data_IF_691612456014
#
_entry.id   IF_691612456014
#
_cell.length_a   1.000
_cell.length_b   1.000
_cell.length_c   1.000
_cell.angle_alpha   90.00
_cell.angle_beta   90.00
_cell.angle_gamma   90.00
#
_symmetry.space_group_name_H-M   'P 1'
#
loop_
_entity.id
_entity.type
_entity.pdbx_description
1 polymer ?
#
# COMPACT_ATOMS: atom_id res chain seq x y z
N UNK A 1 34.59 44.21 -90.72
CA UNK A 1 33.42 44.83 -90.18
C UNK A 1 33.17 43.75 -88.72
N UNK A 2 33.82 44.72 -88.09
CA UNK A 2 33.57 44.25 -86.41
C UNK A 2 31.96 44.07 -86.18
N UNK A 3 31.47 42.95 -85.62
CA UNK A 3 30.34 43.21 -84.52
C UNK A 3 31.01 42.51 -82.73
N UNK A 4 31.10 43.71 -82.09
CA UNK A 4 31.74 43.24 -80.67
C UNK A 4 30.69 43.30 -79.83
N UNK A 5 30.94 41.82 -79.14
CA UNK A 5 30.13 41.47 -78.20
C UNK A 5 30.62 41.74 -77.06
N UNK A 6 29.87 42.92 -76.42
CA UNK A 6 30.11 43.30 -74.56
C UNK A 6 29.43 42.55 -73.75
N UNK A 7 30.43 41.43 -72.81
CA UNK A 7 29.91 41.17 -72.00
C UNK A 7 29.67 41.75 -70.37
N UNK A 8 28.28 41.68 -70.13
CA UNK A 8 28.33 42.44 -68.56
C UNK A 8 28.88 41.67 -67.99
N UNK A 9 29.17 41.63 -67.03
CA UNK A 9 29.78 41.54 -65.28
C UNK A 9 28.57 41.37 -64.12
N UNK A 10 28.47 40.04 -64.13
CA UNK A 10 28.25 39.64 -62.01
C UNK A 10 27.42 40.48 -61.77
N UNK A 11 26.10 39.84 -61.42
CA UNK A 11 25.49 39.64 -60.03
C UNK A 11 25.10 38.56 -59.96
N UNK A 12 25.73 38.04 -59.13
CA UNK A 12 25.78 36.89 -58.03
C UNK A 12 24.81 37.62 -56.42
N UNK A 13 24.07 37.23 -56.20
CA UNK A 13 23.11 37.93 -55.34
C UNK A 13 24.01 37.38 -53.93
N UNK A 14 23.79 38.49 -53.25
CA UNK A 14 24.31 37.98 -51.88
C UNK A 14 23.72 37.63 -50.73
N UNK A 15 23.87 36.08 -50.65
CA UNK A 15 23.67 34.85 -49.72
C UNK A 15 23.93 35.46 -48.63
N UNK A 16 23.04 36.70 -47.37
CA UNK A 16 22.85 37.03 -46.32
C UNK A 16 23.12 35.71 -45.14
N UNK A 17 23.57 35.89 -44.42
CA UNK A 17 23.97 34.57 -43.17
C UNK A 17 23.22 34.49 -42.39
N UNK A 18 23.06 32.74 -42.21
CA UNK A 18 21.30 32.47 -42.07
C UNK A 18 21.54 32.86 -40.43
N UNK A 19 22.38 33.63 -39.92
CA UNK A 19 22.02 34.28 -38.56
C UNK A 19 22.14 35.46 -38.11
N UNK A 20 21.70 36.26 -38.84
CA UNK A 20 21.09 37.05 -38.50
C UNK A 20 20.23 37.94 -37.27
N UNK A 21 20.48 38.12 -36.48
CA UNK A 21 19.55 37.86 -34.98
C UNK A 21 18.25 38.83 -35.40
N UNK A 22 17.41 38.05 -35.16
CA UNK A 22 15.96 38.58 -35.34
C UNK A 22 15.69 39.24 -34.64
N UNK A 23 15.23 41.23 -35.52
CA UNK A 23 14.56 41.89 -34.80
C UNK A 23 13.81 41.57 -33.63
N UNK A 24 13.67 41.97 -32.17
CA UNK A 24 12.69 41.14 -31.51
C UNK A 24 11.27 42.22 -31.40
N UNK A 25 10.30 42.13 -31.57
CA UNK A 25 9.07 43.48 -31.37
C UNK A 25 9.20 43.76 -29.91
N UNK A 26 9.30 44.73 -29.42
CA UNK A 26 9.23 45.16 -27.93
C UNK A 26 8.46 45.81 -27.43
N UNK A 27 6.72 45.63 -28.25
CA UNK A 27 5.57 45.86 -27.92
C UNK A 27 4.95 44.96 -26.08
N UNK A 28 4.04 45.53 -25.73
CA UNK A 28 3.42 45.16 -24.94
C UNK A 28 2.55 43.72 -24.87
N UNK A 29 2.72 42.61 -24.76
CA UNK A 29 2.10 41.67 -24.48
C UNK A 29 0.91 41.69 -24.48
N UNK A 30 -0.08 41.31 -25.01
CA UNK A 30 -1.54 41.40 -24.95
C UNK A 30 -2.25 40.34 -23.82
N UNK A 31 -1.55 39.14 -23.15
CA UNK A 31 -1.39 38.50 -22.53
C UNK A 31 -0.12 38.59 -21.23
N UNK A 32 -0.41 38.82 -20.06
CA UNK A 32 0.82 38.40 -19.24
C UNK A 32 0.71 37.47 -18.63
N UNK A 33 1.94 36.51 -18.67
CA UNK A 33 1.95 35.68 -18.10
C UNK A 33 2.04 34.61 -16.67
N UNK A 34 0.98 34.50 -15.81
CA UNK A 34 0.62 34.25 -14.52
C UNK A 34 1.54 33.00 -13.88
N UNK A 35 1.57 33.42 -12.73
CA UNK A 35 2.28 32.12 -11.75
C UNK A 35 1.49 30.93 -11.98
N UNK A 36 -0.46 30.49 -12.31
CA UNK A 36 -0.98 29.57 -12.40
C UNK A 36 -0.51 29.43 -13.51
N UNK A 37 -0.49 29.91 -14.34
CA UNK A 37 -0.17 29.40 -15.37
C UNK A 37 1.17 28.52 -15.93
N UNK A 38 2.40 29.10 -15.18
CA UNK A 38 3.52 28.61 -14.99
C UNK A 38 3.57 27.16 -14.51
N UNK A 39 2.64 26.82 -13.09
CA UNK A 39 2.41 25.62 -12.65
C UNK A 39 1.37 24.65 -12.95
N UNK A 40 0.52 25.48 -13.65
CA UNK A 40 -0.51 24.26 -15.11
C UNK A 40 0.21 23.81 -15.74
N UNK A 41 1.44 24.51 -16.78
CA UNK A 41 2.03 24.03 -17.40
C UNK A 41 2.91 22.80 -17.09
N UNK A 42 3.76 23.48 -15.55
CA UNK A 42 4.33 22.62 -15.47
C UNK A 42 4.33 21.50 -14.85
N UNK A 43 3.04 21.36 -14.25
CA UNK A 43 2.17 20.06 -13.83
C UNK A 43 1.72 19.17 -14.90
N UNK A 44 1.27 19.89 -16.19
CA UNK A 44 1.19 18.99 -17.44
C UNK A 44 1.76 18.18 -18.29
N UNK A 45 3.54 18.79 -17.71
CA UNK A 45 5.06 18.35 -18.29
C UNK A 45 4.89 16.94 -17.76
N UNK A 46 5.06 16.49 -16.81
CA UNK A 46 4.67 15.03 -16.15
C UNK A 46 6.19 14.70 -15.89
N UNK A 47 6.55 15.82 -15.78
CA UNK A 47 8.70 14.95 -16.41
C UNK A 47 8.95 13.95 -15.66
N UNK A 48 8.20 14.14 -14.32
CA UNK A 48 9.04 13.01 -13.15
C UNK A 48 7.83 11.82 -13.04
N UNK A 49 6.97 11.57 -13.64
CA UNK A 49 5.94 10.39 -13.60
C UNK A 49 6.60 9.63 -14.79
N UNK A 50 6.93 8.57 -13.84
CA UNK A 50 7.54 6.97 -15.01
C UNK A 50 6.25 6.34 -15.63
N UNK A 51 6.35 6.09 -16.63
CA UNK A 51 5.15 5.17 -17.24
C UNK A 51 4.75 4.29 -16.67
N UNK A 52 3.66 3.69 -16.56
CA UNK A 52 3.02 2.64 -16.24
C UNK A 52 4.02 1.42 -16.28
N UNK A 53 4.31 0.35 -15.75
CA UNK A 53 5.20 -1.11 -16.14
C UNK A 53 4.14 -1.34 -17.62
N UNK A 54 4.36 -2.09 -18.37
CA UNK A 54 3.45 -2.76 -19.16
C UNK A 54 3.10 -3.90 -18.31
N UNK A 55 1.45 -3.96 -18.70
CA UNK A 55 0.85 -5.37 -18.50
C UNK A 55 1.61 -6.78 -19.17
N UNK A 56 2.14 -7.27 -18.29
CA UNK A 56 2.05 -8.90 -19.22
C UNK A 56 1.24 -9.30 -18.04
N UNK A 57 1.28 -10.68 -19.27
CA UNK A 57 0.57 -12.05 -18.53
C UNK A 57 1.25 -12.95 -18.11
N UNK A 58 1.32 -13.96 -17.07
CA UNK A 58 1.54 -14.81 -17.09
C UNK A 58 1.35 -15.68 -17.64
N UNK A 59 1.77 -16.87 -18.58
CA UNK A 59 1.94 -17.81 -18.57
C UNK A 59 2.03 -19.07 -18.51
N UNK A 60 3.06 -19.14 -18.10
CA UNK A 60 4.09 -20.30 -17.76
C UNK A 60 4.08 -20.36 -15.84
N UNK A 61 4.50 -21.58 -15.55
CA UNK A 61 4.28 -21.64 -14.17
C UNK A 61 5.85 -21.41 -13.56
N UNK A 62 6.79 -21.21 -14.42
CA UNK A 62 8.24 -20.83 -14.24
C UNK A 62 8.25 -19.53 -14.15
N UNK A 63 7.33 -18.55 -15.19
CA UNK A 63 7.40 -17.27 -15.12
C UNK A 63 6.52 -16.50 -14.01
N UNK A 64 5.69 -17.37 -13.37
CA UNK A 64 5.11 -17.28 -11.53
C UNK A 64 5.69 -17.36 -11.27
N UNK A 65 6.75 -18.21 -11.06
CA UNK A 65 7.58 -18.89 -9.96
C UNK A 65 8.89 -17.29 -9.92
N UNK A 66 9.01 -17.02 -11.06
CA UNK A 66 10.18 -15.82 -10.99
C UNK A 66 9.22 -14.49 -10.30
N UNK A 67 7.92 -14.25 -11.04
CA UNK A 67 7.04 -12.71 -10.63
C UNK A 67 7.14 -13.22 -8.99
N UNK A 68 7.20 -14.09 -8.13
CA UNK A 68 6.90 -14.34 -6.94
C UNK A 68 8.35 -14.26 -6.39
N UNK A 69 9.54 -14.97 -6.71
CA UNK A 69 10.51 -14.61 -6.33
C UNK A 69 11.43 -12.56 -6.50
N UNK A 70 10.60 -12.07 -7.69
CA UNK A 70 11.20 -11.30 -7.80
C UNK A 70 10.04 -9.74 -6.75
N UNK A 71 9.13 -10.07 -6.81
CA UNK A 71 8.38 -9.58 -5.45
C UNK A 71 8.43 -9.61 -3.90
N UNK A 72 8.91 -11.14 -3.37
CA UNK A 72 9.01 -11.53 -2.69
C UNK A 72 10.56 -10.58 -2.45
N UNK A 73 11.82 -10.66 -3.41
CA UNK A 73 13.09 -9.36 -3.10
C UNK A 73 12.52 -8.49 -2.98
N UNK A 74 11.74 -7.40 -3.81
CA UNK A 74 11.19 -6.38 -3.48
C UNK A 74 11.07 -6.14 -1.42
N UNK A 75 10.15 -6.87 -1.51
CA UNK A 75 9.54 -6.44 -0.25
C UNK A 75 10.29 -6.72 0.93
N UNK A 76 11.35 -8.57 0.68
CA UNK A 76 12.69 -8.32 1.52
C UNK A 76 13.67 -6.98 1.84
N UNK A 77 13.60 -6.55 0.46
CA UNK A 77 14.86 -5.55 0.60
C UNK A 77 14.49 -4.11 1.26
N UNK A 78 12.60 -3.77 0.88
CA UNK A 78 11.75 -3.05 1.68
C UNK A 78 12.06 -2.97 3.06
N UNK A 79 12.22 -4.24 3.58
CA UNK A 79 12.16 -4.77 5.28
C UNK A 79 13.80 -4.19 5.69
N UNK A 80 14.38 -4.76 4.71
CA UNK A 80 15.77 -4.32 4.98
C UNK A 80 16.08 -3.19 5.02
N UNK A 81 15.75 -1.99 4.35
CA UNK A 81 15.73 -0.49 4.69
C UNK A 81 14.86 -0.32 5.63
N UNK A 82 14.11 -0.49 6.05
CA UNK A 82 12.84 0.29 6.88
C UNK A 82 12.56 -1.20 7.58
N UNK A 83 12.99 -1.48 8.51
CA UNK A 83 12.96 -2.73 9.29
C UNK A 83 11.76 -2.40 10.66
N UNK A 84 11.81 -0.94 11.09
CA UNK A 84 10.79 -0.55 12.07
C UNK A 84 9.18 -0.33 11.67
N UNK A 85 9.21 -0.33 9.91
CA UNK A 85 7.76 0.46 9.50
C UNK A 85 6.64 -1.04 9.00
N UNK A 86 5.80 -1.42 10.11
CA UNK A 86 4.90 -2.11 10.38
C UNK A 86 4.11 -2.21 8.49
N UNK A 87 4.06 -1.36 8.16
CA UNK A 87 3.46 -0.90 7.19
C UNK A 87 3.76 -2.33 6.37
N UNK A 88 4.83 -2.37 5.95
CA UNK A 88 5.96 -3.30 4.90
C UNK A 88 5.11 -4.65 5.34
N UNK A 89 5.40 -4.92 6.35
CA UNK A 89 5.72 -6.15 7.01
C UNK A 89 4.10 -6.70 6.47
N UNK A 90 2.89 -5.85 7.13
CA UNK A 90 1.44 -6.09 6.55
C UNK A 90 1.38 -6.10 4.89
N UNK A 91 1.88 -5.33 4.37
CA UNK A 91 1.68 -5.45 2.79
C UNK A 91 2.18 -6.99 2.89
N UNK A 92 3.19 -7.40 3.12
CA UNK A 92 4.00 -8.74 2.53
C UNK A 92 3.27 -9.90 2.88
N UNK A 93 3.04 -9.92 4.21
CA UNK A 93 2.04 -10.71 5.16
C UNK A 93 0.32 -11.12 3.52
N UNK A 94 0.11 -9.99 3.62
CA UNK A 94 -1.47 -9.91 2.94
C UNK A 94 -1.15 -10.31 1.32
N UNK A 95 0.13 -9.78 0.91
CA UNK A 95 0.88 -10.52 -0.43
C UNK A 95 0.57 -12.00 -0.25
N UNK A 96 1.63 -12.92 0.34
CA UNK A 96 1.38 -13.94 0.64
C UNK A 96 0.37 -14.98 0.99
N UNK A 97 -0.54 -14.22 1.45
CA UNK A 97 -2.13 -14.74 1.72
C UNK A 97 -2.68 -14.74 0.39
N UNK A 98 -2.58 -12.86 -0.57
CA UNK A 98 -3.22 -13.42 -1.73
C UNK A 98 -2.66 -14.36 -2.76
N UNK A 99 -1.65 -15.32 -2.75
CA UNK A 99 -1.27 -16.42 -3.41
C UNK A 99 -2.17 -17.85 -2.52
N UNK A 100 -2.35 -17.77 -1.67
CA UNK A 100 -2.60 -18.72 -0.93
C UNK A 100 -1.76 -19.12 -0.04
N UNK A 101 -0.11 -18.94 0.20
CA UNK A 101 0.89 -19.27 0.44
C UNK A 101 1.05 -18.97 2.33
N UNK A 102 -0.36 -19.13 2.78
CA UNK A 102 -0.33 -19.23 4.38
C UNK A 102 0.82 -19.43 5.19
N UNK A 103 1.57 -20.34 4.60
CA UNK A 103 2.59 -20.92 5.74
C UNK A 103 3.90 -19.51 6.12
N UNK A 104 4.27 -19.32 4.87
CA UNK A 104 5.21 -18.69 4.91
C UNK A 104 4.79 -16.84 5.07
N UNK A 105 3.33 -16.58 5.18
CA UNK A 105 2.46 -15.11 5.77
C UNK A 105 2.46 -15.69 7.55
N UNK A 106 1.99 -16.62 7.74
CA UNK A 106 2.82 -17.11 9.20
C UNK A 106 3.57 -16.69 9.59
N UNK A 107 5.20 -16.81 8.82
CA UNK A 107 6.54 -16.76 9.61
C UNK A 107 6.40 -15.83 8.93
N UNK A 108 5.97 -14.93 8.34
CA UNK A 108 6.41 -13.22 8.33
C UNK A 108 5.64 -12.39 9.15
N UNK A 109 4.51 -12.69 9.76
CA UNK A 109 4.28 -12.20 10.64
C UNK A 109 4.67 -12.35 11.87
N UNK A 110 5.23 -13.98 12.38
CA UNK A 110 5.88 -13.92 13.30
C UNK A 110 6.96 -13.36 13.61
N UNK A 111 8.44 -13.02 12.31
CA UNK A 111 8.84 -12.56 12.08
C UNK A 111 8.71 -10.63 12.48
N UNK A 112 7.84 -10.24 12.36
CA UNK A 112 7.01 -9.35 12.33
C UNK A 112 6.87 -8.98 13.99
N UNK A 113 6.35 -9.93 14.63
CA UNK A 113 5.90 -9.73 16.16
C UNK A 113 7.23 -9.72 16.53
N UNK A 114 8.36 -10.07 16.39
CA UNK A 114 10.04 -10.60 16.86
C UNK A 114 10.39 -9.02 16.56
N UNK A 115 10.13 -8.01 15.78
CA UNK A 115 10.23 -6.76 15.87
C UNK A 115 9.54 -5.76 16.77
N UNK A 116 8.27 -5.94 16.82
CA UNK A 116 7.71 -5.51 17.74
C UNK A 116 6.44 -6.11 17.96
N UNK A 117 6.37 -6.56 19.15
CA UNK A 117 5.64 -7.55 19.74
C UNK A 117 3.92 -6.91 20.31
N UNK A 118 4.33 -5.55 20.56
CA UNK A 118 3.45 -4.88 21.19
C UNK A 118 2.78 -3.80 20.25
N UNK A 119 2.65 -4.17 18.68
CA UNK A 119 2.16 -3.40 18.35
C UNK A 119 0.98 -4.19 17.58
N UNK A 120 -0.36 -3.26 17.96
CA UNK A 120 -1.65 -4.39 18.39
C UNK A 120 -2.28 -4.88 16.64
N UNK A 121 -1.55 -3.80 15.95
CA UNK A 121 -2.21 -3.79 14.28
C UNK A 121 -1.38 -5.49 13.95
N UNK A 122 -0.59 -5.37 13.91
CA UNK A 122 0.21 -6.88 13.84
C UNK A 122 -0.58 -7.94 14.45
N UNK A 123 -1.04 -8.13 15.75
CA UNK A 123 -1.49 -9.23 16.29
C UNK A 123 -3.39 -9.51 15.42
N UNK A 124 -3.62 -8.35 15.40
CA UNK A 124 -4.82 -8.33 14.83
C UNK A 124 -4.90 -8.75 12.97
N UNK A 125 -4.19 -8.06 12.13
CA UNK A 125 -3.91 -8.88 10.95
C UNK A 125 -3.38 -9.79 10.51
N UNK A 126 -2.67 -10.28 11.69
CA UNK A 126 -2.36 -12.40 11.57
C UNK A 126 -3.46 -12.64 12.07
N UNK A 127 -4.31 -12.52 13.30
CA UNK A 127 -5.80 -13.35 13.29
C UNK A 127 -6.38 -12.99 12.59
N UNK A 128 -6.82 -12.11 11.91
CA UNK A 128 -7.59 -11.60 10.42
C UNK A 128 -7.41 -12.61 9.37
N UNK A 129 -6.07 -12.92 9.10
CA UNK A 129 -5.49 -14.06 8.09
C UNK A 129 -5.70 -15.20 8.18
N UNK A 130 -5.82 -15.58 9.64
CA UNK A 130 -5.69 -17.06 10.19
C UNK A 130 -7.19 -17.54 9.73
N UNK A 131 -8.68 -16.42 10.20
CA UNK A 131 -9.60 -16.53 10.10
C UNK A 131 -10.27 -16.45 8.80
N UNK A 132 -9.68 -15.68 7.84
CA UNK A 132 -9.62 -15.89 6.20
C UNK A 132 -9.15 -17.21 5.55
N UNK A 133 -8.33 -17.60 5.97
CA UNK A 133 -7.31 -19.19 5.78
C UNK A 133 -9.10 -20.33 6.44
N UNK A 134 -9.44 -19.68 7.24
CA UNK A 134 -10.22 -21.13 7.81
C UNK A 134 -9.49 -21.58 8.88
N UNK A 135 -8.39 -21.62 9.72
CA UNK A 135 -7.67 -22.17 10.40
C UNK A 135 -8.27 -21.72 11.92
N UNK A 136 -8.89 -21.91 12.37
CA UNK A 136 -9.60 -21.48 13.55
C UNK A 136 -8.74 -22.07 15.02
N UNK A 137 -8.06 -23.37 14.79
CA UNK A 137 -7.03 -23.44 16.09
C UNK A 137 -5.97 -22.42 16.00
N UNK A 138 -5.54 -22.33 15.26
CA UNK A 138 -4.13 -21.02 14.95
C UNK A 138 -4.48 -19.73 15.25
N UNK A 139 -5.93 -19.49 15.01
CA UNK A 139 -6.72 -18.10 15.28
C UNK A 139 -6.61 -18.04 16.67
N UNK A 140 -7.27 -19.08 17.24
CA UNK A 140 -7.35 -19.24 18.80
C UNK A 140 -5.96 -18.99 19.90
N UNK A 141 -5.05 -19.70 19.02
CA UNK A 141 -3.93 -19.78 19.75
C UNK A 141 -2.96 -18.49 19.82
N UNK A 142 -3.40 -17.76 18.08
CA UNK A 142 -2.45 -16.14 18.27
C UNK A 142 -3.78 -15.23 19.36
N UNK A 143 -4.69 -15.60 19.23
CA UNK A 143 -5.64 -14.11 20.43
C UNK A 143 -5.05 -14.83 21.86
N UNK A 144 -4.97 -16.02 22.10
CA UNK A 144 -4.59 -16.27 23.26
C UNK A 144 -3.30 -15.76 23.86
N UNK A 145 -2.19 -15.78 22.84
CA UNK A 145 -1.30 -15.04 22.94
C UNK A 145 -1.09 -13.88 23.19
N UNK A 146 -1.79 -12.61 21.76
CA UNK A 146 -2.14 -11.39 22.05
C UNK A 146 -2.51 -10.98 23.64
N UNK A 147 -3.41 -11.60 24.22
CA UNK A 147 -4.29 -11.70 25.54
C UNK A 147 -3.04 -11.48 26.51
N UNK A 148 -2.31 -12.87 26.81
CA UNK A 148 -1.41 -12.86 27.45
C UNK A 148 -0.64 -11.56 27.58
N UNK A 149 -0.06 -11.44 26.56
CA UNK A 149 1.45 -9.86 25.99
C UNK A 149 0.54 -8.73 26.24
N UNK A 150 -0.82 -8.65 25.98
CA UNK A 150 -1.63 -7.17 25.85
C UNK A 150 -2.68 -7.53 26.66
N UNK A 151 -2.93 -7.61 27.93
CA UNK A 151 -4.29 -7.91 28.82
C UNK A 151 -5.35 -6.70 28.70
N UNK A 152 -4.91 -5.57 28.74
CA UNK A 152 -5.65 -4.59 28.72
C UNK A 152 -5.73 -3.81 27.21
N UNK A 153 -4.96 -4.23 26.41
CA UNK A 153 -5.97 -4.09 24.77
C UNK A 153 -7.61 -4.75 24.24
N UNK A 154 -8.14 -3.99 24.65
CA UNK A 154 -9.37 -4.94 24.48
C UNK A 154 -9.74 -4.70 23.42
N UNK A 155 -9.04 -4.32 21.82
CA UNK A 155 -9.71 -4.77 20.74
C UNK A 155 -10.01 -6.39 20.30
N UNK A 156 -8.81 -7.07 21.36
CA UNK A 156 -8.09 -8.60 21.24
C UNK A 156 -9.58 -9.35 21.78
N UNK A 157 -10.23 -8.89 22.98
CA UNK A 157 -10.93 -9.36 23.78
C UNK A 157 -12.20 -9.57 22.65
N UNK A 158 -12.44 -8.34 22.11
CA UNK A 158 -13.98 -8.10 21.16
C UNK A 158 -13.71 -8.83 20.10
N UNK A 159 -12.40 -8.77 19.28
CA UNK A 159 -12.86 -9.87 18.19
C UNK A 159 -12.17 -11.31 18.56
N UNK A 160 -11.77 -11.39 19.54
CA UNK A 160 -11.88 -13.01 20.06
C UNK A 160 -13.12 -13.56 20.17
N UNK A 161 -13.76 -12.87 20.98
CA UNK A 161 -15.83 -13.13 21.48
C UNK A 161 -15.93 -13.38 19.97
N UNK A 162 -16.16 -11.77 19.18
CA UNK A 162 -16.62 -12.22 17.75
C UNK A 162 -16.36 -13.51 17.06
N UNK A 163 -15.59 -13.56 17.29
CA UNK A 163 -14.76 -15.54 16.25
C UNK A 163 -15.70 -16.28 17.22
N UNK A 164 -15.79 -16.83 18.03
CA UNK A 164 -16.26 -17.78 18.58
C UNK A 164 -17.88 -17.73 18.66
N UNK A 165 -18.31 -16.28 19.10
CA UNK A 165 -19.76 -16.51 18.17
C UNK A 165 -19.76 -16.62 16.76
N UNK A 166 -19.16 -16.24 15.65
CA UNK A 166 -19.40 -16.75 14.16
C UNK A 166 -19.36 -18.22 14.27
N UNK A 167 -18.28 -18.86 15.59
CA UNK A 167 -18.16 -20.31 15.28
C UNK A 167 -19.31 -21.22 16.02
N UNK A 168 -20.37 -20.29 16.38
CA UNK A 168 -21.16 -21.00 17.27
C UNK A 168 -20.96 -21.39 18.73
N UNK A 169 -19.47 -21.15 19.04
CA UNK A 169 -19.03 -22.02 20.33
C UNK A 169 -19.13 -20.51 21.27
N UNK A 170 -20.69 -20.70 22.16
CA UNK A 170 -21.28 -20.05 23.21
C UNK A 170 -20.32 -19.94 24.54
N UNK A 171 -20.09 -21.32 25.23
CA UNK A 171 -19.18 -21.97 25.96
C UNK A 171 -17.89 -20.98 26.17
N UNK A 172 -16.83 -21.22 24.93
CA UNK A 172 -15.77 -20.29 24.83
C UNK A 172 -16.10 -19.17 25.08
N UNK A 173 -16.82 -18.51 24.28
CA UNK A 173 -16.88 -16.46 24.35
C UNK A 173 -17.30 -16.11 25.68
N UNK A 174 -18.49 -17.19 26.57
CA UNK A 174 -18.97 -16.67 27.98
C UNK A 174 -16.92 -16.61 28.70
N UNK A 175 -16.18 -17.65 28.70
CA UNK A 175 -15.43 -17.94 29.20
C UNK A 175 -14.11 -16.52 29.04
N UNK A 176 -13.94 -15.81 27.34
CA UNK A 176 -13.54 -15.10 27.12
C UNK A 176 -13.86 -13.31 27.54
N UNK A 177 -15.51 -13.70 27.90
CA UNK A 177 -16.49 -12.28 28.47
C UNK A 177 -15.74 -12.08 30.13
N UNK A 178 -15.77 -12.86 30.28
CA UNK A 178 -16.11 -13.10 32.19
C UNK A 178 -14.70 -11.63 32.76
N UNK A 179 -13.53 -12.21 32.41
CA UNK A 179 -12.36 -11.07 32.20
C UNK A 179 -12.42 -9.82 32.09
N UNK A 180 -13.15 -10.14 30.95
CA UNK A 180 -13.58 -8.76 30.31
C UNK A 180 -14.41 -7.50 30.97
N UNK A 181 -15.68 -8.28 31.36
CA UNK A 181 -17.18 -7.65 32.68
C UNK A 181 -16.34 -7.63 33.81
N UNK A 182 -15.31 -7.89 34.02
CA UNK A 182 -14.33 -7.45 35.90
C UNK A 182 -13.98 -6.50 35.72
N UNK A 183 -12.80 -6.51 34.51
CA UNK A 183 -12.24 -5.13 34.65
C UNK A 183 -12.45 -3.97 34.08
N UNK A 184 -13.53 -3.77 33.10
CA UNK A 184 -14.33 -2.99 32.31
C UNK A 184 -15.61 -2.19 32.94
N UNK A 185 -16.23 -3.12 33.48
CA UNK A 185 -17.73 -2.54 34.35
C UNK A 185 -18.35 -2.84 33.41
N UNK A 186 -19.97 -2.57 33.62
CA UNK A 186 -20.85 -3.05 32.75
C UNK A 186 -21.19 -1.91 31.62
N UNK A 187 -21.01 -0.54 31.80
CA UNK A 187 -21.20 0.12 31.01
C UNK A 187 -20.54 0.18 29.58
N UNK A 188 -19.75 -0.97 29.46
CA UNK A 188 -19.09 -0.85 28.17
C UNK A 188 -20.13 -2.07 27.13
N UNK A 189 -20.73 -2.93 27.79
CA UNK A 189 -21.40 -3.50 27.62
C UNK A 189 -22.93 -2.87 26.95
N UNK A 190 -23.09 -1.61 27.33
CA UNK A 190 -24.29 -1.46 26.83
C UNK A 190 -24.02 -0.18 25.38
N UNK A 191 -22.34 0.17 24.83
CA UNK A 191 -21.73 0.79 24.11
C UNK A 191 -21.63 0.54 22.99
N UNK A 192 -21.34 -0.94 23.03
CA UNK A 192 -21.67 -2.34 21.91
C UNK A 192 -22.50 -3.33 21.90
N UNK A 193 -23.84 -2.68 21.84
CA UNK A 193 -25.01 -3.68 21.35
C UNK A 193 -24.72 -5.26 20.62
N UNK A 194 -24.03 -4.78 19.28
CA UNK A 194 -23.58 -5.77 18.52
C UNK A 194 -22.81 -6.78 18.85
N UNK A 195 -22.43 -6.86 20.44
CA UNK A 195 -21.48 -7.87 20.88
C UNK A 195 -22.14 -8.31 21.93
N UNK A 196 -23.73 -7.78 22.65
CA UNK A 196 -23.98 -8.36 23.51
C UNK A 196 -25.10 -9.45 23.20
N UNK A 197 -24.86 -10.97 22.97
CA UNK A 197 -25.14 -11.85 22.69
C UNK A 197 -24.80 -13.27 23.73
N UNK A 198 -23.75 -13.09 24.76
CA UNK A 198 -23.91 -13.85 25.55
C UNK A 198 -24.60 -14.00 26.85
N UNK A 199 -24.68 -12.89 27.37
CA UNK A 199 -24.94 -12.12 28.60
C UNK A 199 -26.31 -12.39 28.78
N UNK A 200 -27.36 -12.15 28.25
CA UNK A 200 -28.68 -12.17 28.16
C UNK A 200 -29.34 -13.55 28.26
N UNK A 201 -29.13 -14.98 27.71
CA UNK A 201 -29.62 -15.99 27.36
C UNK A 201 -29.94 -17.01 28.40
N UNK A 202 -29.87 -16.71 29.57
CA UNK A 202 -29.94 -17.89 30.78
C UNK A 202 -29.97 -16.79 32.44
N UNK A 203 -30.79 -15.68 32.32
CA UNK A 203 -31.49 -15.97 33.66
C UNK A 203 -32.93 -16.34 34.04
#
# INVERSE_FOLDING_TARGET
>A
MSDEETEVPGKKPMRLPKKAAKVKNKAPAPLQITAEQLLREAKERELELLPPPPKAKITDPEELAEFQRKKRKEFEDGIRKNRNQLANWIKYGKWEESIGEVQRSRSVFERALDVDHRSITIWLQYAEMEMRCKQINHARNVFDRAVTIMPRAMQFWLKYSYMEEVIENVPGARQIDRPLSSSLGKHYLFSYPQYEVTCRIND
#
